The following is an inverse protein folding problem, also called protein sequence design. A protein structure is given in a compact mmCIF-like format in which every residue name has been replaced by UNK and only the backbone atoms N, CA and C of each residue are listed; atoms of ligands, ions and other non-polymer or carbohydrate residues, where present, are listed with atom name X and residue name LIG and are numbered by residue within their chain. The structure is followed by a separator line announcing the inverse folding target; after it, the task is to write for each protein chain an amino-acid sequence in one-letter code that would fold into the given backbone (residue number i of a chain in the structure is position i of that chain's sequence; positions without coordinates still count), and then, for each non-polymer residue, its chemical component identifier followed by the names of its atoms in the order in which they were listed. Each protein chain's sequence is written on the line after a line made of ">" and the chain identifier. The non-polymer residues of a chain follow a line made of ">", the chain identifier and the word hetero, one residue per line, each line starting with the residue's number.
data_IF_809549958762
#
_entry.id   IF_809549958762
#
_cell.length_a   1.000
_cell.length_b   1.000
_cell.length_c   1.000
_cell.angle_alpha   90.00
_cell.angle_beta   90.00
_cell.angle_gamma   90.00
#
_symmetry.space_group_name_H-M   'P 1'
#
loop_
_entity.id
_entity.type
_entity.pdbx_description
1 polymer ?
#
# COMPACT_ATOMS: atom_id res chain seq x y z
N UNK A 1 -47.11 31.92 -29.35
CA UNK A 1 -45.60 32.00 -29.02
C UNK A 1 -45.35 31.41 -28.06
N UNK A 2 -44.33 29.93 -28.15
CA UNK A 2 -43.73 29.14 -27.68
C UNK A 2 -41.76 30.25 -26.81
N UNK A 3 -42.04 30.11 -25.54
CA UNK A 3 -40.94 31.00 -25.03
C UNK A 3 -40.33 29.34 -24.39
N UNK A 4 -38.78 28.80 -24.65
CA UNK A 4 -38.00 27.55 -24.33
C UNK A 4 -37.61 28.30 -23.16
N UNK A 5 -36.81 28.32 -22.19
CA UNK A 5 -36.37 28.30 -21.32
C UNK A 5 -34.99 26.94 -21.14
N UNK A 6 -33.69 27.61 -21.83
CA UNK A 6 -32.84 26.67 -21.45
C UNK A 6 -31.47 27.26 -20.56
N UNK A 7 -32.19 25.96 -19.68
CA UNK A 7 -31.35 26.13 -18.31
C UNK A 7 -29.77 25.54 -18.88
N UNK A 8 -28.73 26.08 -18.54
CA UNK A 8 -27.43 25.68 -18.56
C UNK A 8 -26.91 25.65 -17.27
N UNK A 9 -26.48 24.07 -16.87
CA UNK A 9 -25.89 23.88 -16.21
C UNK A 9 -24.44 23.61 -16.32
N UNK A 10 -23.87 24.70 -15.70
CA UNK A 10 -22.15 24.91 -15.45
C UNK A 10 -22.08 24.04 -14.07
N UNK A 11 -21.25 22.88 -15.02
CA UNK A 11 -20.51 21.77 -14.07
C UNK A 11 -18.83 22.42 -13.55
N UNK A 12 -19.36 23.08 -12.12
CA UNK A 12 -18.17 23.37 -11.55
C UNK A 12 -17.22 21.90 -11.42
N UNK A 13 -16.22 21.58 -12.17
CA UNK A 13 -15.07 20.96 -11.40
C UNK A 13 -14.03 21.76 -10.92
N UNK A 14 -14.97 21.36 -9.18
CA UNK A 14 -14.28 21.79 -7.80
C UNK A 14 -12.55 21.09 -7.76
N UNK A 15 -11.40 21.66 -8.24
CA UNK A 15 -10.37 21.11 -7.89
C UNK A 15 -10.07 21.11 -6.15
N UNK A 16 -9.96 19.62 -5.29
CA UNK A 16 -9.82 20.12 -4.23
C UNK A 16 -8.35 20.59 -4.22
N UNK A 17 -8.27 21.78 -3.77
CA UNK A 17 -6.38 22.32 -3.33
C UNK A 17 -6.11 20.74 -1.88
N UNK A 18 -4.84 21.09 -1.99
CA UNK A 18 -4.05 19.97 -0.96
C UNK A 18 -4.13 20.91 0.28
N UNK A 19 -5.08 19.86 1.12
CA UNK A 19 -5.32 20.63 2.72
C UNK A 19 -3.86 20.92 3.35
N UNK A 20 -4.13 21.75 4.16
CA UNK A 20 -2.90 22.47 4.90
C UNK A 20 -2.27 21.60 6.27
N UNK A 21 -1.27 21.79 6.31
CA UNK A 21 -0.88 21.01 7.61
C UNK A 21 -2.07 21.06 8.84
N UNK A 22 -2.16 19.81 9.14
CA UNK A 22 -3.22 19.51 10.41
C UNK A 22 -4.68 19.51 10.06
N UNK A 23 -4.88 19.95 9.54
CA UNK A 23 -6.24 20.10 8.17
C UNK A 23 -6.58 18.55 8.30
N UNK A 24 -8.06 18.10 8.08
CA UNK A 24 -8.89 17.20 8.12
C UNK A 24 -8.58 16.58 6.34
N UNK A 25 -8.44 15.45 6.00
CA UNK A 25 -7.79 15.12 4.79
C UNK A 25 -8.87 13.57 4.31
N UNK A 26 -9.79 13.33 5.01
CA UNK A 26 -10.21 12.31 5.06
C UNK A 26 -11.44 11.68 6.35
N UNK A 27 -12.42 11.05 6.17
CA UNK A 27 -13.36 10.66 7.60
C UNK A 27 -15.01 10.34 6.52
N UNK A 28 -15.60 9.62 6.99
CA UNK A 28 -16.90 9.32 6.45
C UNK A 28 -17.19 11.00 6.17
N UNK A 29 -18.27 11.10 5.02
CA UNK A 29 -19.00 12.51 5.28
C UNK A 29 -18.28 13.54 5.07
N UNK A 30 -16.79 13.39 4.64
CA UNK A 30 -15.86 14.51 4.23
C UNK A 30 -15.62 14.83 3.49
N UNK A 31 -16.09 16.31 2.20
CA UNK A 31 -16.24 16.87 1.30
C UNK A 31 -14.70 17.56 0.53
N UNK A 32 -13.83 17.44 1.68
CA UNK A 32 -12.69 18.12 1.25
C UNK A 32 -11.94 17.73 -0.04
N UNK A 33 -10.36 18.16 0.60
CA UNK A 33 -9.31 16.93 -0.65
C UNK A 33 -8.44 16.36 0.51
N UNK A 34 -8.33 15.41 -0.42
CA UNK A 34 -7.94 13.96 0.48
C UNK A 34 -6.11 14.33 0.42
N UNK A 35 -5.77 14.71 -0.24
CA UNK A 35 -4.38 15.08 -0.48
C UNK A 35 -3.75 16.29 0.46
N UNK A 36 -2.89 16.08 1.27
CA UNK A 36 -2.09 17.13 2.08
C UNK A 36 -1.25 18.55 1.46
N UNK A 37 -1.05 19.59 2.08
CA UNK A 37 0.19 19.81 1.48
C UNK A 37 1.54 18.94 1.34
N UNK A 38 2.41 19.38 0.47
CA UNK A 38 4.27 18.77 0.61
C UNK A 38 4.46 18.88 2.27
N UNK A 39 5.26 17.94 2.13
CA UNK A 39 5.75 17.36 3.53
C UNK A 39 4.93 17.17 4.85
N UNK A 40 3.52 16.82 4.28
CA UNK A 40 2.31 16.44 5.46
C UNK A 40 1.74 15.33 4.27
N UNK A 41 1.56 13.87 5.27
CA UNK A 41 0.96 12.87 4.35
C UNK A 41 -0.77 12.85 5.79
N UNK A 42 -1.71 12.12 4.80
CA UNK A 42 -3.15 12.46 5.54
C UNK A 42 -2.90 10.61 5.90
N UNK A 43 -2.96 10.91 7.27
CA UNK A 43 -3.14 9.73 8.30
C UNK A 43 -4.59 9.65 8.94
N UNK A 44 -5.14 8.24 9.08
CA UNK A 44 -6.32 7.81 9.24
C UNK A 44 -5.74 7.62 10.93
N UNK A 45 -7.14 8.66 11.36
CA UNK A 45 -7.24 9.16 12.70
C UNK A 45 -8.32 7.84 13.61
N UNK A 46 -9.84 7.82 12.81
CA UNK A 46 -10.92 7.51 12.76
C UNK A 46 -12.05 7.72 11.40
N UNK A 47 -12.79 6.75 12.06
CA UNK A 47 -13.88 6.67 10.72
C UNK A 47 -14.53 8.19 10.38
N UNK A 48 -14.73 8.94 11.20
CA UNK A 48 -15.36 10.18 10.24
C UNK A 48 -13.90 11.24 10.34
N UNK A 49 -13.06 10.85 10.48
CA UNK A 49 -11.36 12.04 10.72
C UNK A 49 -10.52 11.29 10.59
N UNK A 50 -9.55 11.93 9.90
CA UNK A 50 -8.21 11.93 9.12
C UNK A 50 -7.52 13.00 8.85
N UNK A 51 -6.03 12.84 9.30
CA UNK A 51 -5.79 14.60 9.69
C UNK A 51 -4.09 14.23 8.87
N UNK A 52 -3.76 15.56 8.31
CA UNK A 52 -2.47 15.63 7.68
C UNK A 52 -1.23 15.79 8.68
N UNK A 53 -0.42 15.04 9.28
CA UNK A 53 0.74 15.11 10.27
C UNK A 53 1.78 15.66 9.32
N UNK A 54 2.80 15.95 10.10
CA UNK A 54 4.19 15.87 9.29
C UNK A 54 4.99 14.42 8.80
N UNK A 55 5.06 14.51 7.76
CA UNK A 55 6.27 13.36 7.50
C UNK A 55 7.55 12.97 8.01
N UNK A 56 7.80 12.31 8.76
CA UNK A 56 9.01 12.23 9.49
C UNK A 56 10.52 12.51 8.39
N UNK A 57 9.91 13.10 7.68
CA UNK A 57 11.11 13.52 6.50
C UNK A 57 10.83 15.05 6.07
N UNK A 58 11.08 15.39 7.13
CA UNK A 58 11.42 17.12 7.56
C UNK A 58 13.08 17.44 7.12
N UNK A 59 12.96 17.88 5.68
CA UNK A 59 13.92 18.93 5.83
C UNK A 59 13.72 19.88 4.60
N UNK A 60 13.30 21.06 4.73
CA UNK A 60 13.20 22.14 3.36
C UNK A 60 14.30 22.30 3.19
N UNK A 61 14.67 22.47 1.82
CA UNK A 61 15.20 23.50 1.08
C UNK A 61 15.12 23.93 0.11
N UNK A 62 14.79 24.93 0.10
CA UNK A 62 14.35 25.46 -1.40
C UNK A 62 15.45 25.81 -2.52
N UNK A 63 15.23 25.26 -4.08
CA UNK A 63 16.09 25.25 -4.35
C UNK A 63 15.96 26.46 -5.39
N UNK A 64 16.76 27.16 -6.14
CA UNK A 64 17.35 28.04 -7.22
C UNK A 64 18.72 27.72 -7.87
N UNK A 65 19.18 27.03 -8.70
CA UNK A 65 20.02 26.45 -9.77
C UNK A 65 21.14 27.19 -10.01
N UNK A 66 22.11 25.73 -10.14
CA UNK A 66 23.28 25.86 -11.15
C UNK A 66 24.58 26.11 -10.71
N UNK A 67 25.23 24.57 -11.45
CA UNK A 67 27.05 24.70 -11.62
C UNK A 67 28.20 24.35 -10.46
N UNK A 68 28.49 23.27 -11.36
CA UNK A 68 30.02 23.06 -11.26
C UNK A 68 31.22 23.15 -10.06
N UNK A 69 32.09 22.15 -9.75
CA UNK A 69 32.68 21.35 -10.38
C UNK A 69 34.05 20.52 -8.89
N UNK A 70 34.16 19.77 -9.50
CA UNK A 70 35.63 19.01 -8.98
C UNK A 70 35.52 18.15 -7.70
N UNK A 71 36.71 17.33 -7.07
CA UNK A 71 36.75 16.23 -7.45
C UNK A 71 37.97 15.54 -6.65
N UNK A 72 37.72 14.81 -5.74
CA UNK A 72 39.03 13.43 -5.25
C UNK A 72 38.20 13.04 -3.88
N UNK A 73 37.60 11.68 -3.10
CA UNK A 73 38.84 9.99 -3.88
C UNK A 73 39.39 10.15 -2.24
N UNK A 74 39.55 9.30 -2.07
CA UNK A 74 38.45 8.26 -1.29
C UNK A 74 38.54 6.98 -0.13
N UNK A 75 37.91 6.58 0.33
CA UNK A 75 37.51 5.47 1.03
C UNK A 75 38.65 4.81 2.28
N UNK A 76 37.99 3.39 2.98
CA UNK A 76 37.38 2.29 2.54
C UNK A 76 36.00 2.17 3.01
N UNK A 77 34.49 1.92 2.38
CA UNK A 77 34.71 0.36 2.08
C UNK A 77 33.85 0.13 3.16
N UNK A 78 32.15 -0.61 3.11
CA UNK A 78 31.52 -1.76 3.45
C UNK A 78 30.60 -1.94 1.93
N UNK A 79 30.81 -3.22 0.98
CA UNK A 79 29.95 -3.26 0.49
C UNK A 79 28.54 -4.44 0.58
N UNK A 80 27.36 -3.44 -0.24
CA UNK A 80 26.32 -4.66 -0.20
C UNK A 80 25.76 -4.18 -1.85
N UNK A 81 25.75 -4.84 -2.70
CA UNK A 81 25.78 -4.26 -4.17
C UNK A 81 23.96 -3.89 -4.41
N UNK A 82 23.88 -2.54 -4.55
CA UNK A 82 22.56 -1.93 -5.13
C UNK A 82 23.01 -2.09 -7.06
N UNK A 83 22.41 -3.14 -7.81
CA UNK A 83 21.91 -3.07 -8.92
C UNK A 83 20.49 -2.91 -9.15
N UNK A 84 19.83 -2.27 -9.45
CA UNK A 84 18.40 -1.84 -10.38
C UNK A 84 17.11 -1.87 -9.36
N UNK A 85 16.16 -1.01 -9.36
CA UNK A 85 16.09 0.58 -9.80
C UNK A 85 14.38 0.21 -9.66
N UNK A 86 14.12 1.96 -9.61
CA UNK A 86 13.09 2.56 -9.75
C UNK A 86 11.84 2.06 -9.00
N UNK A 87 11.84 3.03 -8.10
CA UNK A 87 10.07 3.04 -7.03
C UNK A 87 10.28 4.29 -5.90
N UNK A 88 9.88 5.29 -6.34
CA UNK A 88 9.66 6.16 -5.29
C UNK A 88 8.23 6.03 -4.00
N UNK A 89 8.34 4.69 -3.65
CA UNK A 89 7.82 4.59 -2.47
C UNK A 89 8.09 4.41 -1.20
N UNK A 90 7.02 5.18 -0.47
CA UNK A 90 7.61 5.45 1.08
C UNK A 90 8.18 3.85 1.67
N UNK A 91 8.82 3.29 1.89
CA UNK A 91 9.42 2.12 3.00
C UNK A 91 8.12 1.98 4.14
N UNK A 92 7.46 0.98 3.88
CA UNK A 92 6.62 0.64 4.89
C UNK A 92 7.28 -0.35 5.89
N UNK A 93 7.00 -0.32 6.99
CA UNK A 93 7.36 -2.15 7.82
C UNK A 93 6.04 -2.95 7.40
N UNK A 94 6.02 -3.81 7.08
CA UNK A 94 4.97 -4.87 6.75
C UNK A 94 5.12 -5.97 7.39
N UNK A 95 4.00 -6.54 8.31
CA UNK A 95 3.94 -7.96 7.96
C UNK A 95 3.05 -8.68 7.43
N UNK A 96 3.27 -9.90 6.87
CA UNK A 96 3.16 -10.76 5.87
C UNK A 96 2.37 -11.93 6.37
N UNK A 97 0.82 -12.22 6.18
CA UNK A 97 0.38 -13.31 6.65
C UNK A 97 -0.13 -14.22 5.27
N UNK A 98 -0.89 -15.38 5.45
CA UNK A 98 -1.45 -16.05 4.53
C UNK A 98 -3.36 -15.83 4.65
N UNK A 99 -3.35 -16.02 3.17
CA UNK A 99 -4.85 -16.27 3.41
C UNK A 99 -5.42 -17.18 2.07
N UNK A 100 -6.59 -17.78 1.99
CA UNK A 100 -6.99 -18.36 0.73
C UNK A 100 -7.15 -20.11 1.23
N UNK A 101 -7.46 -20.45 0.07
CA UNK A 101 -7.97 -22.20 0.45
C UNK A 101 -7.30 -23.23 1.96
N UNK A 102 -8.20 -23.01 2.61
CA UNK A 102 -7.70 -24.01 4.14
C UNK A 102 -7.83 -23.07 4.99
N UNK A 103 -7.64 -21.88 5.45
CA UNK A 103 -7.42 -20.82 6.12
C UNK A 103 -8.69 -21.12 7.07
N UNK A 104 -8.84 -21.41 8.48
CA UNK A 104 -9.45 -21.36 8.75
C UNK A 104 -9.89 -20.16 9.68
N UNK A 105 -9.19 -18.81 9.88
CA UNK A 105 -9.08 -17.78 10.55
C UNK A 105 -9.37 -16.09 9.46
N UNK A 106 -8.74 -16.78 8.48
CA UNK A 106 -8.96 -15.42 6.89
C UNK A 106 -10.61 -15.90 6.17
N UNK A 107 -10.78 -14.88 5.12
CA UNK A 107 -11.46 -15.83 4.16
C UNK A 107 -11.21 -17.14 3.34
N UNK A 108 -11.98 -18.09 3.28
CA UNK A 108 -11.42 -19.10 2.36
C UNK A 108 -11.22 -19.33 0.87
N UNK A 109 -11.54 -17.87 0.26
CA UNK A 109 -10.94 -17.50 -1.44
C UNK A 109 -10.49 -16.31 -1.29
N UNK A 110 -9.45 -16.14 -1.77
CA UNK A 110 -8.84 -15.27 -2.02
C UNK A 110 -8.84 -14.72 -4.06
N UNK A 111 -8.85 -15.90 -4.34
CA UNK A 111 -9.23 -15.64 -5.79
C UNK A 111 -10.74 -15.41 -6.33
N UNK A 112 -11.27 -14.79 -6.13
CA UNK A 112 -12.95 -14.69 -6.31
C UNK A 112 -12.98 -13.01 -6.42
N UNK A 113 -13.99 -12.65 -7.54
CA UNK A 113 -14.38 -11.72 -7.96
C UNK A 113 -15.36 -10.64 -6.51
N UNK A 114 -15.67 -11.32 -5.47
CA UNK A 114 -16.26 -10.76 -4.13
C UNK A 114 -15.55 -10.38 -3.32
N UNK A 115 -13.97 -10.02 -3.90
CA UNK A 115 -13.27 -9.49 -3.11
C UNK A 115 -13.61 -7.70 -2.53
N UNK A 116 -13.14 -7.08 -1.89
CA UNK A 116 -13.24 -6.07 -1.65
C UNK A 116 -13.20 -4.73 -2.86
N UNK A 117 -11.94 -5.27 -3.45
CA UNK A 117 -11.85 -4.46 -4.88
C UNK A 117 -12.78 -4.82 -6.34
N UNK A 118 -13.60 -5.98 -5.79
CA UNK A 118 -14.55 -5.96 -6.64
C UNK A 118 -13.99 -7.21 -8.00
N UNK A 119 -12.48 -7.39 -8.00
CA UNK A 119 -12.11 -8.35 -9.03
C UNK A 119 -11.02 -8.99 -7.59
N UNK A 120 -10.81 -9.99 -9.03
CA UNK A 120 -9.39 -11.06 -9.18
C UNK A 120 -8.33 -10.70 -9.52
N UNK A 121 -7.07 -10.86 -9.32
CA UNK A 121 -5.85 -11.16 -10.44
C UNK A 121 -5.16 -12.74 -10.95
N UNK A 122 -5.03 -13.10 -11.88
CA UNK A 122 -4.44 -14.28 -12.15
C UNK A 122 -2.70 -14.31 -11.56
N UNK A 123 -2.04 -13.30 -11.46
CA UNK A 123 -1.33 -13.35 -11.22
C UNK A 123 -1.20 -13.12 -9.17
N UNK A 124 0.14 -12.92 -8.37
CA UNK A 124 0.17 -12.87 -7.17
C UNK A 124 -1.05 -11.49 -6.71
N UNK A 125 -1.54 -12.08 -5.66
CA UNK A 125 -2.40 -11.03 -5.30
C UNK A 125 -2.13 -11.30 -3.75
N UNK A 126 -2.96 -9.77 -2.99
CA UNK A 126 -2.92 -9.23 -1.17
C UNK A 126 -4.27 -8.75 -0.91
N UNK A 127 -4.68 -9.18 0.17
CA UNK A 127 -5.55 -8.07 0.80
C UNK A 127 -4.58 -7.16 1.83
N UNK A 128 -4.64 -5.83 1.77
CA UNK A 128 -4.27 -4.91 2.06
C UNK A 128 -4.75 -4.10 3.65
N UNK A 129 -4.53 -4.20 5.08
CA UNK A 129 -4.67 -3.80 5.93
C UNK A 129 -5.61 -2.61 5.74
N UNK A 130 -6.82 -2.78 6.48
CA UNK A 130 -7.73 -1.13 6.71
C UNK A 130 -7.07 -0.49 6.29
N UNK A 131 -5.79 0.27 6.94
CA UNK A 131 -5.24 1.53 7.24
C UNK A 131 -4.32 1.92 5.98
N UNK A 132 -4.06 1.03 5.34
CA UNK A 132 -3.42 1.15 4.09
C UNK A 132 -4.85 1.19 2.62
N UNK A 133 -5.69 0.04 3.01
CA UNK A 133 -6.80 -0.16 1.79
C UNK A 133 -7.45 1.00 2.07
N UNK A 134 -7.79 1.83 2.79
CA UNK A 134 -8.23 3.19 3.28
C UNK A 134 -9.94 3.12 3.30
N UNK A 135 -10.06 2.48 3.06
CA UNK A 135 -11.85 1.94 3.11
C UNK A 135 -12.09 0.59 3.80
N UNK A 136 -13.20 0.44 5.26
CA UNK A 136 -13.86 -0.37 5.84
C UNK A 136 -14.47 -1.60 5.16
N UNK A 137 -14.90 -2.77 5.63
CA UNK A 137 -15.78 -3.57 4.75
C UNK A 137 -17.46 -3.01 4.26
N UNK A 138 -17.55 -3.34 3.66
CA UNK A 138 -18.91 -3.01 2.85
C UNK A 138 -18.87 -1.57 2.01
N UNK A 139 -17.72 -0.71 2.23
CA UNK A 139 -17.65 0.34 1.46
C UNK A 139 -16.71 0.10 -0.22
N UNK A 140 -17.05 -1.07 -0.44
CA UNK A 140 -16.43 -1.14 -1.82
C UNK A 140 -14.94 -0.71 -1.69
N UNK A 141 -14.36 -0.77 -3.34
CA UNK A 141 -13.15 -0.52 -3.72
C UNK A 141 -12.56 0.50 -2.73
N UNK A 142 -11.17 0.45 -2.33
CA UNK A 142 -10.56 1.41 -1.58
C UNK A 142 -9.53 2.10 -2.44
N UNK A 143 -8.59 3.10 -2.21
CA UNK A 143 -7.59 3.84 -2.89
C UNK A 143 -6.55 2.73 -3.32
N UNK A 144 -6.52 1.77 -2.88
CA UNK A 144 -5.14 0.88 -3.21
C UNK A 144 -5.41 -0.72 -3.80
N UNK A 145 -7.15 -0.36 -4.47
CA UNK A 145 -7.51 -1.26 -5.16
C UNK A 145 -6.30 -1.66 -6.55
N UNK A 146 -5.29 -2.40 -7.26
CA UNK A 146 -5.32 -2.27 -8.14
C UNK A 146 -3.49 -1.83 -7.92
N UNK A 147 -3.42 -1.35 -7.01
CA UNK A 147 -1.69 -0.70 -6.58
C UNK A 147 -1.11 -1.82 -6.61
N UNK A 148 -0.05 -1.95 -6.97
CA UNK A 148 1.09 -2.82 -6.65
C UNK A 148 2.25 -2.80 -5.60
N UNK A 149 2.38 -3.59 -5.18
CA UNK A 149 3.66 -3.73 -3.58
C UNK A 149 4.63 -4.66 -3.74
N UNK A 150 6.01 -3.88 -3.90
CA UNK A 150 7.04 -5.20 -3.64
C UNK A 150 6.81 -5.53 -2.06
N UNK A 151 7.08 -6.49 -1.84
CA UNK A 151 6.99 -6.90 -0.42
C UNK A 151 8.09 -8.15 -0.41
N UNK A 152 8.87 -7.84 1.05
CA UNK A 152 10.19 -8.36 0.88
C UNK A 152 10.28 -9.13 2.62
N UNK A 153 10.58 -10.12 2.66
CA UNK A 153 10.43 -10.79 3.76
C UNK A 153 11.99 -10.64 4.68
N UNK A 154 11.89 -10.50 6.02
CA UNK A 154 13.21 -10.78 6.67
C UNK A 154 13.63 -11.48 7.78
N UNK A 155 12.48 -11.35 8.94
CA UNK A 155 12.53 -12.38 9.81
C UNK A 155 11.15 -12.91 10.15
N UNK A 156 10.91 -13.91 11.11
CA UNK A 156 9.63 -14.30 11.71
C UNK A 156 9.21 -13.14 12.49
N UNK A 157 8.01 -13.83 13.27
CA UNK A 157 7.33 -12.78 14.55
C UNK A 157 7.93 -13.14 15.68
N UNK A 158 9.27 -13.31 16.12
CA UNK A 158 9.90 -12.83 17.15
C UNK A 158 11.62 -12.39 16.80
N UNK A 159 11.39 -11.62 15.65
CA UNK A 159 12.04 -11.14 15.11
C UNK A 159 13.38 -11.54 14.90
N UNK A 160 13.55 -12.63 14.54
CA UNK A 160 14.63 -13.53 13.98
C UNK A 160 14.72 -13.79 12.25
N UNK A 161 16.32 -13.81 11.82
CA UNK A 161 15.82 -13.62 10.24
C UNK A 161 15.44 -14.88 9.57
N UNK A 162 14.59 -15.59 8.90
CA UNK A 162 14.19 -15.99 8.02
C UNK A 162 15.37 -16.58 7.06
N UNK A 163 15.17 -18.40 7.02
CA UNK A 163 16.40 -19.06 5.63
C UNK A 163 16.49 -17.94 4.46
N UNK A 164 15.29 -17.22 4.46
CA UNK A 164 15.20 -17.19 2.41
C UNK A 164 15.04 -15.09 3.25
N UNK A 165 15.62 -14.50 4.05
CA UNK A 165 15.50 -12.90 3.97
C UNK A 165 15.84 -12.60 3.00
N UNK A 166 15.50 -11.43 2.61
CA UNK A 166 15.63 -10.53 1.90
C UNK A 166 15.02 -11.17 -0.04
N UNK A 167 14.17 -12.13 0.22
CA UNK A 167 13.05 -12.41 -1.02
C UNK A 167 12.05 -11.53 -0.88
N UNK A 168 12.05 -11.37 -2.10
CA UNK A 168 10.69 -10.39 -2.74
C UNK A 168 9.76 -10.93 -3.57
N UNK A 169 8.68 -10.45 -3.49
CA UNK A 169 7.49 -10.84 -4.74
C UNK A 169 6.67 -9.08 -4.90
N UNK A 170 6.34 -9.36 -6.19
CA UNK A 170 5.13 -8.29 -6.42
C UNK A 170 3.59 -8.50 -6.31
N UNK A 171 2.83 -7.89 -5.66
CA UNK A 171 1.45 -8.28 -5.53
C UNK A 171 0.53 -6.99 -6.00
N UNK A 172 -0.23 -7.80 -6.53
CA UNK A 172 -1.14 -6.45 -6.52
C UNK A 172 -2.38 -6.53 -5.28
N UNK A 173 -3.22 -5.24 -5.14
CA UNK A 173 -3.95 -5.20 -4.14
C UNK A 173 -5.68 -5.68 -4.80
N UNK A 174 -6.18 -6.26 -4.36
CA UNK A 174 -7.27 -6.75 -4.68
C UNK A 174 -8.21 -7.44 -3.49
N UNK A 175 -8.19 -7.25 -2.66
CA UNK A 175 -9.17 -7.08 -1.16
C UNK A 175 -8.51 -6.79 -0.49
N UNK A 176 -9.40 -6.35 0.74
CA UNK A 176 -9.49 -5.72 2.90
C UNK A 176 -9.18 -6.93 3.69
N UNK A 177 -7.92 -6.70 4.15
CA UNK A 177 -7.54 -7.15 5.60
C UNK A 177 -8.50 -6.24 6.66
N UNK A 178 -9.39 -6.18 7.01
CA UNK A 178 -10.04 -5.50 8.03
C UNK A 178 -9.90 -5.89 9.17
N UNK A 179 -9.48 -3.90 10.18
CA UNK A 179 -9.07 -4.43 11.36
C UNK A 179 -9.39 -5.23 12.51
N UNK A 180 -11.01 -4.61 12.39
CA UNK A 180 -12.30 -5.35 13.04
C UNK A 180 -11.70 -7.23 12.96
N UNK A 181 -11.36 -8.02 14.37
CA UNK A 181 -11.75 -9.24 14.35
C UNK A 181 -9.92 -9.50 14.16
N UNK A 182 -9.28 -8.81 13.20
CA UNK A 182 -8.00 -9.08 13.17
C UNK A 182 -6.30 -8.57 13.50
N UNK A 183 -6.01 -8.96 14.77
CA UNK A 183 -4.78 -7.88 14.85
C UNK A 183 -3.81 -7.27 14.27
N UNK A 184 -3.61 -7.97 13.91
CA UNK A 184 -2.27 -7.68 12.21
C UNK A 184 -3.02 -6.37 11.46
N UNK A 185 -4.26 -6.75 11.23
CA UNK A 185 -4.75 -5.67 10.51
C UNK A 185 -5.35 -4.19 10.93
N UNK A 186 -5.10 -4.64 12.40
CA UNK A 186 -5.44 -3.48 13.03
C UNK A 186 -4.35 -2.72 13.83
N UNK A 187 -3.14 -3.66 13.16
CA UNK A 187 -1.54 -3.22 13.02
C UNK A 187 -1.85 -3.06 15.28
N UNK A 188 -2.43 -4.23 15.68
CA UNK A 188 -2.06 -4.66 16.53
C UNK A 188 -1.08 -6.19 16.94
N UNK A 189 0.33 -6.32 17.56
CA UNK A 189 0.39 -7.23 18.29
C UNK A 189 2.23 -7.55 17.65
N UNK A 190 2.18 -6.66 16.40
CA UNK A 190 3.93 -6.52 15.96
C UNK A 190 4.35 -5.03 15.54
N UNK A 191 5.51 -4.84 15.28
CA UNK A 191 6.28 -3.75 14.63
C UNK A 191 6.53 -3.29 13.68
N UNK A 192 4.90 -3.62 13.12
CA UNK A 192 4.26 -3.21 11.56
C UNK A 192 4.03 -2.21 11.25
N UNK A 193 3.88 -1.48 10.31
CA UNK A 193 3.02 -0.01 10.03
C UNK A 193 1.59 -0.61 9.76
N UNK A 194 1.77 -1.63 8.98
CA UNK A 194 0.16 -1.99 7.52
C UNK A 194 1.04 -4.13 7.58
N UNK A 195 -0.38 -4.54 6.99
CA UNK A 195 -0.26 -6.06 7.06
C UNK A 195 -0.65 -6.26 5.22
N UNK A 196 -0.13 -7.39 5.15
CA UNK A 196 -0.53 -7.96 3.87
C UNK A 196 -0.56 -9.32 3.75
N UNK A 197 -2.01 -9.82 3.77
CA UNK A 197 -2.69 -10.98 3.59
C UNK A 197 -2.11 -11.56 2.26
N UNK A 198 -1.23 -12.07 1.92
CA UNK A 198 -0.62 -12.63 0.97
C UNK A 198 -1.60 -13.81 0.42
N UNK A 199 -2.12 -14.26 -1.07
CA UNK A 199 -3.09 -15.02 -1.17
C UNK A 199 -2.33 -16.53 -1.49
N UNK A 200 -3.05 -17.65 -0.90
CA UNK A 200 -2.42 -18.91 -1.58
C UNK A 200 -2.78 -19.71 -2.71
N UNK A 201 -4.16 -19.29 -2.69
CA UNK A 201 -4.61 -19.76 -4.23
C UNK A 201 -3.80 -18.91 -5.36
N UNK A 202 -3.99 -17.92 -5.49
CA UNK A 202 -2.38 -16.87 -6.22
C UNK A 202 -1.06 -17.46 -6.44
N UNK A 203 -0.46 -18.54 -5.06
CA UNK A 203 0.79 -18.71 -5.11
C UNK A 203 1.66 -17.58 -4.36
N UNK A 204 1.14 -16.36 -4.24
CA UNK A 204 1.87 -15.42 -4.10
C UNK A 204 2.71 -15.70 -2.00
N UNK A 205 1.77 -16.15 -1.46
CA UNK A 205 2.37 -16.82 -0.26
C UNK A 205 3.26 -17.82 0.01
N UNK A 206 3.39 -18.81 -1.05
CA UNK A 206 4.29 -20.22 -1.51
C UNK A 206 5.69 -19.09 -2.01
N UNK A 207 5.54 -17.91 -2.53
CA UNK A 207 6.83 -17.11 -3.21
C UNK A 207 7.44 -16.41 -2.61
N UNK A 208 6.67 -15.92 -1.40
CA UNK A 208 7.21 -14.71 -0.11
C UNK A 208 7.62 -15.64 0.92
N UNK A 209 7.10 -16.69 1.20
CA UNK A 209 7.61 -17.33 2.41
C UNK A 209 8.69 -18.47 1.75
N UNK A 210 8.09 -18.96 0.99
CA UNK A 210 9.30 -20.11 0.35
C UNK A 210 9.36 -21.34 1.47
N UNK A 211 10.37 -21.86 1.59
CA UNK A 211 10.92 -22.53 2.35
C UNK A 211 11.84 -22.30 4.16
N UNK A 212 10.87 -21.22 4.36
CA UNK A 212 11.23 -20.74 5.58
C UNK A 212 10.57 -21.15 6.81
N UNK A 213 9.31 -21.70 6.44
CA UNK A 213 8.72 -22.51 7.39
C UNK A 213 7.96 -21.73 8.38
N UNK A 214 7.58 -20.48 8.19
CA UNK A 214 6.58 -19.22 8.89
C UNK A 214 5.46 -19.07 8.33
N UNK A 215 4.41 -18.80 8.95
CA UNK A 215 3.36 -18.30 8.03
C UNK A 215 2.82 -16.86 8.31
N UNK A 216 3.98 -16.38 9.02
CA UNK A 216 3.84 -15.06 9.24
C UNK A 216 4.75 -14.41 9.54
N UNK A 217 5.51 -13.44 8.90
CA UNK A 217 6.97 -12.48 8.84
C UNK A 217 6.83 -11.21 8.94
N UNK A 218 7.65 -10.59 8.75
CA UNK A 218 8.10 -9.23 8.68
C UNK A 218 9.25 -8.77 7.96
N UNK A 219 9.17 -7.43 7.03
CA UNK A 219 10.13 -6.76 6.81
C UNK A 219 9.98 -5.45 6.14
N UNK A 220 9.54 -5.46 4.65
CA UNK A 220 9.38 -4.23 4.15
C UNK A 220 8.25 -4.60 3.05
N UNK A 221 7.28 -3.27 2.65
CA UNK A 221 6.69 -3.07 1.61
C UNK A 221 6.81 -1.46 0.90
N UNK A 222 7.09 -1.72 -1.05
CA UNK A 222 6.99 -0.53 -1.13
C UNK A 222 6.50 -0.59 -2.18
N UNK A 223 5.53 0.58 -2.32
CA UNK A 223 4.66 0.89 -3.56
C UNK A 223 5.42 0.85 -4.96
N UNK A 224 5.42 -0.11 -6.09
CA UNK A 224 5.87 0.38 -7.75
C UNK A 224 4.71 0.45 -8.30
N UNK A 225 5.28 0.42 -9.70
CA UNK A 225 4.70 0.68 -10.53
C UNK A 225 4.12 -0.83 -11.33
N UNK A 226 3.04 -1.36 -11.60
CA UNK A 226 2.56 -2.51 -11.96
C UNK A 226 3.23 -2.98 -13.31
N UNK A 227 4.16 -2.36 -13.67
CA UNK A 227 4.80 -2.76 -14.63
C UNK A 227 6.12 -4.00 -14.27
N UNK A 228 6.36 -3.71 -12.85
CA UNK A 228 7.12 -4.17 -12.35
C UNK A 228 6.02 -5.79 -11.86
N UNK A 229 5.16 -5.60 -11.70
CA UNK A 229 4.27 -6.83 -11.37
C UNK A 229 3.88 -7.77 -12.66
N UNK A 230 3.89 -7.31 -13.98
CA UNK A 230 4.08 -7.73 -15.23
C UNK A 230 4.99 -8.75 -15.59
N UNK A 231 6.26 -9.03 -14.50
CA UNK A 231 6.85 -10.24 -15.00
C UNK A 231 6.21 -11.50 -14.37
N UNK A 232 4.83 -11.23 -13.65
CA UNK A 232 3.99 -12.43 -13.67
C UNK A 232 2.12 -12.28 -13.61
N UNK A 233 2.20 -11.39 -15.37
CA UNK A 233 1.11 -10.90 -15.82
C UNK A 233 -0.07 -11.72 -15.31
N UNK A 234 -0.51 -11.59 -14.29
CA UNK A 234 -2.19 -11.83 -13.91
C UNK A 234 -3.50 -10.78 -15.03
N UNK A 235 -4.12 -11.50 -15.67
CA UNK A 235 -5.34 -10.59 -15.94
C UNK A 235 -6.49 -10.17 -14.75
N UNK A 236 -7.05 -9.69 -14.95
CA UNK A 236 -8.13 -8.86 -14.08
C UNK A 236 -9.33 -9.71 -14.34
N UNK A 237 -9.75 -10.58 -13.09
CA UNK A 237 -11.15 -11.19 -13.84
C UNK A 237 -12.25 -10.89 -12.60
N UNK A 238 -13.41 -10.26 -13.52
CA UNK A 238 -14.52 -9.67 -12.55
C UNK A 238 -15.85 -10.69 -12.42
#
# INVERSE_FOLDING_TARGET
>A
MLTTIILLASAASGAFAAQPAYAQCGGKGFTGGTTCVSGYTCTFSNAYYSQCIPSSSGATTVAPAKSSSTSQAAAPTSTSNNNGGGGSGNVLKASFTEYGAGDSFGSPNCQTATTACGYYTTGFNAAASQNLFGVGPGAGAGPDCGLCYRLTIETDSSGKAVSNAGNSIVVEITNLCPAQGNPLCAQNGLSANVNFDTCKDSGASAALFGNSGVGLGLGTAVQVPCSQYASQVGTHVT
#
